data_IF_575973718383
#
_entry.id   IF_575973718383
#
_cell.length_a   1.000
_cell.length_b   1.000
_cell.length_c   1.000
_cell.angle_alpha   90.00
_cell.angle_beta   90.00
_cell.angle_gamma   90.00
#
_symmetry.space_group_name_H-M   'P 1'
#
loop_
_entity.id
_entity.type
_entity.pdbx_description
1 polymer ?
#
# COMPACT_ATOMS: atom_id res chain seq x y z
N UNK A 1 9.87 0.55 -16.79
CA UNK A 1 11.56 0.41 -16.61
C UNK A 1 12.10 1.50 -17.32
N UNK A 2 12.99 2.38 -16.78
CA UNK A 2 13.23 3.71 -17.64
C UNK A 2 14.17 3.24 -18.14
N UNK A 3 13.54 3.48 -19.77
CA UNK A 3 14.50 3.43 -20.93
C UNK A 3 16.12 3.20 -21.06
N UNK A 4 16.50 4.55 -19.92
CA UNK A 4 18.06 4.79 -19.86
C UNK A 4 18.86 3.95 -19.24
N UNK A 5 18.41 3.32 -18.34
CA UNK A 5 18.51 2.11 -17.19
C UNK A 5 19.00 0.71 -18.02
N UNK A 6 18.45 0.64 -19.00
CA UNK A 6 18.49 -0.71 -19.78
C UNK A 6 19.34 -1.10 -20.94
N UNK A 7 19.57 0.92 -21.46
CA UNK A 7 20.23 0.96 -22.05
C UNK A 7 21.66 1.44 -21.50
N UNK A 8 22.12 1.74 -20.59
CA UNK A 8 23.52 1.61 -19.68
C UNK A 8 23.75 -0.34 -19.38
N UNK A 9 22.68 -0.74 -19.28
CA UNK A 9 22.86 -2.12 -18.89
C UNK A 9 23.20 -3.22 -20.04
N UNK A 10 22.50 -3.09 -21.34
CA UNK A 10 23.06 -3.04 -22.42
C UNK A 10 24.11 -2.67 -23.18
N UNK A 11 24.80 -1.65 -22.73
CA UNK A 11 26.36 -0.82 -23.01
C UNK A 11 27.21 -1.34 -22.54
N UNK A 12 27.21 -1.71 -20.98
CA UNK A 12 28.19 -2.41 -20.20
C UNK A 12 28.15 -3.87 -20.91
N UNK A 13 27.14 -4.80 -21.39
CA UNK A 13 26.95 -5.56 -21.44
C UNK A 13 27.71 -5.54 -22.68
N UNK A 14 27.42 -5.19 -23.91
CA UNK A 14 28.11 -5.09 -25.33
C UNK A 14 29.66 -4.73 -25.33
N UNK A 15 29.70 -3.82 -24.66
CA UNK A 15 31.49 -3.51 -23.84
C UNK A 15 32.58 -4.44 -23.75
N UNK A 16 31.63 -5.53 -22.27
CA UNK A 16 32.22 -6.51 -21.76
C UNK A 16 32.10 -7.79 -22.68
N UNK A 17 31.23 -7.78 -24.18
CA UNK A 17 31.13 -9.19 -25.31
C UNK A 17 32.03 -8.59 -26.25
N UNK A 18 32.07 -7.62 -26.40
CA UNK A 18 33.09 -6.76 -27.21
C UNK A 18 34.48 -6.68 -26.75
N UNK A 19 34.77 -6.79 -25.92
CA UNK A 19 36.39 -7.18 -25.18
C UNK A 19 36.87 -8.25 -25.26
N UNK A 20 35.76 -9.69 -24.73
CA UNK A 20 35.76 -10.79 -24.97
C UNK A 20 36.28 -11.25 -26.13
N UNK A 21 35.58 -11.12 -26.96
CA UNK A 21 35.53 -11.01 -28.72
C UNK A 21 36.92 -10.63 -28.90
N UNK A 22 37.25 -9.60 -29.02
CA UNK A 22 38.46 -8.76 -29.20
C UNK A 22 39.52 -9.76 -28.84
N UNK A 23 39.39 -10.11 -27.30
CA UNK A 23 40.66 -11.13 -26.51
C UNK A 23 40.51 -12.61 -27.79
N UNK A 24 39.53 -13.20 -27.53
CA UNK A 24 39.98 -14.40 -28.47
C UNK A 24 40.04 -14.64 -29.75
N UNK A 25 40.08 -13.16 -30.49
CA UNK A 25 40.73 -13.13 -31.78
C UNK A 25 42.22 -12.63 -31.85
N UNK A 26 42.44 -12.29 -30.85
CA UNK A 26 43.82 -11.90 -30.40
C UNK A 26 45.00 -12.85 -30.60
N UNK A 27 44.34 -14.01 -29.84
CA UNK A 27 45.07 -14.96 -30.01
C UNK A 27 45.94 -15.52 -28.71
N UNK A 28 45.30 -14.80 -27.70
CA UNK A 28 46.65 -14.73 -26.30
C UNK A 28 45.84 -16.46 -26.17
N UNK A 29 46.68 -16.73 -24.69
CA UNK A 29 47.01 -17.87 -24.09
C UNK A 29 45.72 -17.86 -23.11
N UNK A 30 44.99 -18.76 -23.07
CA UNK A 30 44.23 -18.90 -22.12
C UNK A 30 44.19 -18.30 -20.54
N UNK A 31 45.39 -18.96 -20.46
CA UNK A 31 45.59 -19.12 -19.00
C UNK A 31 46.52 -17.81 -18.37
N UNK A 32 47.04 -17.06 -19.30
CA UNK A 32 47.93 -16.01 -18.98
C UNK A 32 46.92 -14.80 -18.46
N UNK A 33 45.93 -14.26 -19.26
CA UNK A 33 45.10 -13.06 -18.98
C UNK A 33 43.39 -12.98 -19.34
N UNK A 34 43.34 -14.29 -20.19
CA UNK A 34 41.55 -14.51 -20.36
C UNK A 34 40.73 -14.84 -18.59
N UNK A 35 41.44 -15.66 -18.10
CA UNK A 35 41.09 -15.63 -16.90
C UNK A 35 40.66 -14.81 -15.56
N UNK A 36 41.80 -13.96 -15.74
CA UNK A 36 41.13 -12.33 -14.78
C UNK A 36 40.41 -11.41 -15.40
N UNK A 37 40.77 -11.07 -16.58
CA UNK A 37 39.17 -10.43 -17.42
C UNK A 37 37.89 -11.21 -17.32
N UNK A 38 37.88 -13.03 -17.36
CA UNK A 38 36.11 -13.08 -17.32
C UNK A 38 35.80 -13.36 -15.92
N UNK A 39 36.53 -13.33 -15.07
CA UNK A 39 36.42 -13.26 -13.41
C UNK A 39 35.66 -11.73 -13.08
N UNK A 40 36.72 -10.81 -13.72
CA UNK A 40 36.32 -9.18 -14.01
C UNK A 40 34.83 -9.14 -14.43
N UNK A 41 34.48 -9.53 -15.37
CA UNK A 41 33.54 -9.35 -16.21
C UNK A 41 32.17 -10.03 -15.06
N UNK A 42 32.56 -11.01 -14.94
CA UNK A 42 31.83 -12.18 -14.20
C UNK A 42 31.28 -11.31 -12.65
N UNK A 43 32.62 -10.34 -12.02
CA UNK A 43 32.27 -9.62 -11.18
C UNK A 43 31.56 -8.49 -11.18
N UNK A 44 31.73 -7.77 -11.96
CA UNK A 44 31.31 -6.71 -12.67
C UNK A 44 29.44 -6.98 -12.94
N UNK A 45 29.17 -8.48 -13.55
CA UNK A 45 28.18 -8.57 -14.16
C UNK A 45 27.22 -8.84 -12.36
N UNK A 46 27.70 -9.30 -11.62
CA UNK A 46 27.35 -9.53 -10.11
C UNK A 46 27.12 -8.35 -9.74
N UNK A 47 28.18 -7.63 -9.38
CA UNK A 47 27.88 -6.04 -9.38
C UNK A 47 26.95 -5.02 -9.98
N UNK A 48 26.37 -5.19 -11.10
CA UNK A 48 25.32 -4.46 -11.52
C UNK A 48 23.56 -5.21 -10.86
N UNK A 49 23.59 -6.71 -10.63
CA UNK A 49 22.97 -6.94 -10.54
C UNK A 49 22.28 -6.60 -9.34
N UNK A 50 23.19 -6.96 -8.06
CA UNK A 50 22.85 -5.97 -6.83
C UNK A 50 22.59 -4.60 -6.73
N UNK A 51 23.44 -3.77 -7.64
CA UNK A 51 22.92 -2.57 -7.32
C UNK A 51 21.64 -2.63 -8.08
N UNK A 52 21.30 -2.78 -9.23
CA UNK A 52 19.57 -3.00 -10.10
C UNK A 52 18.82 -3.09 -8.63
N UNK A 53 19.00 -4.33 -8.59
CA UNK A 53 17.82 -5.30 -7.62
C UNK A 53 17.59 -3.97 -5.70
N UNK A 54 18.96 -3.45 -5.47
CA UNK A 54 18.63 -2.45 -4.63
C UNK A 54 18.50 -1.50 -5.20
N UNK A 55 18.20 -0.51 -6.28
CA UNK A 55 18.00 0.11 -7.12
C UNK A 55 16.48 0.11 -7.01
N UNK A 56 16.01 -0.92 -7.81
CA UNK A 56 14.75 -0.88 -7.88
C UNK A 56 13.56 -1.14 -6.82
N UNK A 57 13.83 -2.12 -5.67
CA UNK A 57 13.87 -2.07 -4.53
C UNK A 57 13.46 -0.65 -3.84
N UNK A 58 14.31 -0.07 -3.47
CA UNK A 58 14.24 1.24 -3.21
C UNK A 58 13.13 2.39 -4.40
N UNK A 59 13.34 1.87 -5.07
CA UNK A 59 12.07 2.52 -6.53
C UNK A 59 10.76 2.13 -5.99
N UNK A 60 9.99 0.86 -5.74
CA UNK A 60 9.31 0.21 -5.72
C UNK A 60 8.34 0.85 -4.27
N UNK A 61 9.38 1.14 -3.30
CA UNK A 61 9.11 1.05 -2.00
C UNK A 61 8.61 2.73 -1.72
N UNK A 62 9.29 3.58 -2.69
CA UNK A 62 8.91 5.13 -2.93
C UNK A 62 7.51 5.10 -3.34
N UNK A 63 7.32 4.54 -4.94
CA UNK A 63 5.93 4.38 -5.32
C UNK A 63 4.92 3.44 -4.44
N UNK A 64 4.74 2.53 -3.62
CA UNK A 64 3.93 1.54 -2.67
C UNK A 64 3.68 2.53 -1.57
N UNK A 65 4.97 3.58 -0.92
CA UNK A 65 4.43 4.21 -0.21
C UNK A 65 3.49 5.30 -0.58
N UNK A 66 4.07 5.73 -2.07
CA UNK A 66 2.98 7.17 -2.28
C UNK A 66 1.62 6.82 -3.07
N UNK A 67 1.08 5.24 -2.94
CA UNK A 67 0.33 4.84 -3.26
C UNK A 67 -0.57 4.68 -1.84
N UNK A 68 0.11 4.42 -0.72
CA UNK A 68 -0.81 3.97 0.45
C UNK A 68 -1.00 5.31 0.52
N UNK A 69 -0.23 6.32 0.56
CA UNK A 69 -0.73 7.50 1.03
C UNK A 69 -1.87 8.23 0.28
N UNK A 70 -2.17 8.20 -0.86
CA UNK A 70 -3.28 8.29 -1.86
C UNK A 70 -4.77 7.35 -1.11
N UNK A 71 -4.36 6.18 -1.00
CA UNK A 71 -5.77 5.40 -0.48
C UNK A 71 -5.76 5.64 1.05
N UNK A 72 -5.23 6.22 1.72
CA UNK A 72 -4.73 6.59 3.08
C UNK A 72 -5.75 7.92 3.11
N UNK A 73 -5.32 8.70 2.03
CA UNK A 73 -6.67 9.66 2.09
C UNK A 73 -7.91 9.92 1.70
N UNK A 74 -8.31 8.94 0.06
CA UNK A 74 -8.98 8.38 0.18
C UNK A 74 -9.91 7.96 1.73
N UNK A 75 -9.91 7.06 2.20
CA UNK A 75 -9.97 6.69 3.14
C UNK A 75 -10.76 7.74 4.65
N UNK A 76 -9.63 8.46 4.94
CA UNK A 76 -10.09 9.99 5.28
C UNK A 76 -11.17 10.36 4.85
N UNK A 77 -11.42 10.42 3.60
CA UNK A 77 -12.90 11.47 3.16
C UNK A 77 -13.94 10.04 3.31
N UNK A 78 -13.61 9.30 3.57
CA UNK A 78 -14.93 8.08 3.70
C UNK A 78 -15.10 7.93 5.27
N UNK A 79 -14.32 8.26 6.03
CA UNK A 79 -13.98 8.44 7.32
C UNK A 79 -14.95 9.19 8.05
N UNK A 80 -14.19 10.95 7.35
CA UNK A 80 -15.34 11.68 7.73
C UNK A 80 -16.75 11.81 7.14
N UNK A 81 -17.60 11.50 6.65
CA UNK A 81 -18.68 11.22 6.40
C UNK A 81 -19.17 9.90 7.48
N UNK A 82 -18.56 8.94 7.30
CA UNK A 82 -19.16 7.66 8.43
C UNK A 82 -19.53 8.58 9.71
N UNK A 83 -18.63 8.94 10.44
CA UNK A 83 -18.16 9.40 11.50
C UNK A 83 -19.30 10.47 11.86
N UNK A 84 -19.19 11.63 10.62
CA UNK A 84 -20.11 12.58 10.94
C UNK A 84 -21.65 12.34 11.66
N UNK A 85 -22.03 10.49 11.37
CA UNK A 85 -23.42 10.17 11.69
C UNK A 85 -22.82 8.91 12.26
N UNK A 86 -21.71 8.57 13.05
CA UNK A 86 -21.68 7.80 13.80
C UNK A 86 -21.25 8.14 15.03
N UNK A 87 -20.54 9.12 15.08
CA UNK A 87 -19.88 9.76 16.57
C UNK A 87 -20.68 9.49 17.46
N UNK A 88 -20.77 9.59 19.07
CA UNK A 88 -21.72 9.91 20.23
C UNK A 88 -21.40 11.48 20.05
N UNK A 89 -22.90 11.57 20.57
CA UNK A 89 -23.30 13.17 21.06
C UNK A 89 -22.71 13.78 21.69
N UNK A 90 -21.56 13.56 22.85
CA UNK A 90 -20.81 13.81 23.79
C UNK A 90 -19.78 13.34 23.73
N UNK A 91 -19.42 13.22 22.44
CA UNK A 91 -17.80 12.98 22.14
C UNK A 91 -17.02 13.87 22.72
N UNK A 92 -15.95 13.42 23.40
CA UNK A 92 -15.06 14.23 23.89
C UNK A 92 -14.08 15.35 22.81
N UNK A 93 -14.26 14.45 21.61
CA UNK A 93 -12.86 14.23 20.51
C UNK A 93 -13.94 15.15 19.40
N UNK A 94 -13.13 16.49 19.27
CA UNK A 94 -13.66 17.33 17.51
C UNK A 94 -13.93 16.25 16.68
N UNK A 95 -14.78 16.18 16.09
CA UNK A 95 -15.05 15.99 14.72
C UNK A 95 -13.71 16.37 14.09
N UNK A 96 -13.09 17.59 14.11
CA UNK A 96 -12.23 17.94 12.68
C UNK A 96 -11.07 17.02 13.41
N UNK A 97 -10.83 17.08 14.55
CA UNK A 97 -9.45 16.61 14.93
C UNK A 97 -9.64 14.52 14.48
N UNK A 98 -10.34 13.92 14.61
CA UNK A 98 -10.41 12.73 14.16
C UNK A 98 -9.84 12.95 12.92
N UNK A 99 -10.24 13.67 12.03
CA UNK A 99 -9.88 13.32 10.84
C UNK A 99 -8.46 13.84 10.65
N UNK A 100 -8.02 14.72 11.03
CA UNK A 100 -6.45 15.25 10.58
C UNK A 100 -5.57 14.26 11.72
N UNK A 101 -5.82 13.61 12.83
CA UNK A 101 -4.78 12.92 13.69
C UNK A 101 -5.71 11.66 13.66
N UNK A 102 -4.70 10.64 12.67
CA UNK A 102 -4.39 9.21 12.73
C UNK A 102 -4.80 8.14 14.57
N UNK A 103 -4.17 9.19 15.48
CA UNK A 103 -4.15 8.70 16.63
C UNK A 103 -5.79 8.50 17.48
N UNK A 104 -6.08 9.79 16.98
CA UNK A 104 -7.59 10.38 17.59
C UNK A 104 -8.36 8.80 17.04
N UNK A 105 -8.53 8.62 15.88
CA UNK A 105 -9.09 6.67 15.54
C UNK A 105 -8.96 6.13 16.37
N UNK A 106 -7.94 5.87 17.14
CA UNK A 106 -8.03 4.40 18.42
C UNK A 106 -8.92 5.38 19.60
N UNK A 107 -8.76 6.65 19.99
CA UNK A 107 -9.63 7.04 20.86
C UNK A 107 -10.78 7.21 20.48
N UNK A 108 -11.31 7.70 19.39
CA UNK A 108 -12.89 7.68 19.24
C UNK A 108 -13.59 6.21 18.75
N UNK A 109 -12.46 4.93 18.14
CA UNK A 109 -13.05 3.56 18.65
C UNK A 109 -13.19 3.33 19.70
N UNK A 110 -12.78 3.50 21.06
CA UNK A 110 -12.90 3.46 22.50
C UNK A 110 -13.96 3.93 22.90
N UNK A 111 -14.23 5.19 22.09
CA UNK A 111 -15.62 5.97 22.78
C UNK A 111 -16.70 5.30 22.20
N UNK A 112 -16.69 5.32 21.04
CA UNK A 112 -17.83 4.25 20.41
C UNK A 112 -17.83 2.68 21.03
N UNK A 113 -17.21 2.29 21.27
CA UNK A 113 -17.20 0.78 21.95
C UNK A 113 -17.51 0.86 23.34
N UNK A 114 -17.74 2.23 23.54
CA UNK A 114 -18.41 2.60 25.49
C UNK A 114 -19.68 2.95 25.15
N UNK A 115 -20.36 3.04 24.14
CA UNK A 115 -21.91 4.31 23.84
C UNK A 115 -22.55 3.45 23.31
N UNK A 116 -21.79 2.03 22.89
CA UNK A 116 -22.63 0.23 22.06
C UNK A 116 -23.97 0.76 21.66
N UNK A 117 -24.29 1.96 20.93
CA UNK A 117 -25.38 1.92 20.29
C UNK A 117 -25.61 3.26 19.41
N UNK A 118 -25.77 2.72 18.27
CA UNK A 118 -26.16 3.85 17.06
C UNK A 118 -27.64 4.03 17.55
N UNK A 119 -28.64 5.42 17.21
CA UNK A 119 -29.87 5.45 17.13
C UNK A 119 -30.28 4.93 15.54
N UNK A 120 -31.51 4.49 15.44
CA UNK A 120 -32.08 4.23 14.14
C UNK A 120 -32.12 4.76 12.75
N UNK A 121 -32.20 6.18 13.48
CA UNK A 121 -31.85 7.62 12.08
C UNK A 121 -30.24 7.39 12.12
N UNK A 122 -29.27 7.29 12.76
CA UNK A 122 -27.77 7.11 12.73
C UNK A 122 -27.58 5.80 11.69
N UNK A 123 -27.93 4.40 12.04
CA UNK A 123 -27.83 3.62 11.68
C UNK A 123 -28.61 3.53 10.10
N UNK A 124 -29.08 4.26 9.66
CA UNK A 124 -29.83 4.28 8.66
C UNK A 124 -29.26 5.26 7.39
N UNK A 125 -29.00 6.24 7.93
CA UNK A 125 -27.55 7.48 7.79
C UNK A 125 -26.55 6.58 6.75
N UNK A 126 -25.85 5.89 8.63
CA UNK A 126 -24.70 4.79 7.71
C UNK A 126 -24.76 3.94 6.98
N UNK A 127 -25.68 2.95 6.79
CA UNK A 127 -26.02 2.36 5.78
C UNK A 127 -25.77 2.83 4.43
N UNK A 128 -26.65 3.80 4.20
CA UNK A 128 -26.85 4.83 2.64
C UNK A 128 -25.77 5.21 2.44
N UNK A 129 -24.97 5.51 3.46
CA UNK A 129 -23.69 6.24 2.89
C UNK A 129 -22.68 5.33 2.54
N UNK A 130 -22.38 4.21 3.36
CA UNK A 130 -22.04 3.04 2.98
C UNK A 130 -21.91 2.75 1.82
N UNK A 131 -23.34 2.41 1.48
CA UNK A 131 -24.26 2.14 0.14
C UNK A 131 -23.28 2.64 -1.11
N UNK A 132 -23.46 3.83 -0.96
CA UNK A 132 -23.02 5.18 -1.79
C UNK A 132 -21.58 4.76 -2.25
N UNK A 133 -20.98 4.07 -1.09
CA UNK A 133 -19.16 4.30 -1.22
C UNK A 133 -18.71 2.93 -1.65
N UNK A 134 -19.46 1.72 -1.54
CA UNK A 134 -18.79 0.36 -2.09
C UNK A 134 -18.45 0.74 -3.64
N UNK A 135 -18.61 1.24 -4.49
CA UNK A 135 -18.32 1.65 -5.93
C UNK A 135 -16.89 2.06 -6.03
N UNK A 136 -16.80 3.51 -5.02
CA UNK A 136 -15.16 4.20 -5.08
C UNK A 136 -14.03 3.43 -4.27
N UNK A 137 -14.35 2.48 -3.59
CA UNK A 137 -13.37 1.76 -2.41
C UNK A 137 -13.27 0.51 -3.30
N UNK A 138 -14.13 -0.10 -4.04
CA UNK A 138 -13.54 -1.21 -4.67
C UNK A 138 -13.34 -0.98 -5.83
N UNK A 139 -13.30 0.19 -6.42
CA UNK A 139 -12.39 0.94 -7.56
C UNK A 139 -11.13 1.15 -7.37
N UNK A 140 -10.58 1.29 -6.29
CA UNK A 140 -9.19 1.08 -5.72
C UNK A 140 -8.54 0.37 -4.90
N UNK A 141 -9.26 -1.10 -5.36
CA UNK A 141 -8.78 -2.30 -4.78
C UNK A 141 -7.35 -2.15 -6.22
N UNK A 142 -7.00 -2.43 -7.98
CA UNK A 142 -5.80 -2.16 -8.34
C UNK A 142 -4.97 -1.53 -7.27
N UNK A 143 -4.92 -0.25 -6.83
CA UNK A 143 -4.25 0.64 -6.40
C UNK A 143 -3.46 -0.28 -5.20
N UNK A 144 -4.44 -0.61 -4.24
CA UNK A 144 -4.20 -1.18 -3.25
C UNK A 144 -2.90 -2.83 -3.36
N UNK A 145 -3.36 -3.64 -4.39
CA UNK A 145 -2.75 -4.47 -4.67
C UNK A 145 -1.12 -3.95 -5.40
N UNK A 146 -0.86 -2.71 -5.98
CA UNK A 146 -0.06 -2.31 -6.23
C UNK A 146 1.60 -1.85 -4.85
N UNK A 147 0.47 -1.84 -3.60
CA UNK A 147 1.76 -1.57 -2.23
C UNK A 147 2.21 -2.84 -1.86
N UNK A 148 1.52 -3.97 -1.79
CA UNK A 148 2.27 -5.08 -1.18
C UNK A 148 1.07 -5.74 -0.98
N UNK A 149 0.86 -7.34 -0.54
CA UNK A 149 -0.58 -8.45 -0.05
C UNK A 149 -0.86 -8.14 1.42
N UNK A 150 -0.29 -7.51 2.43
CA UNK A 150 -0.53 -7.21 3.30
C UNK A 150 -1.91 -5.93 3.08
N UNK A 151 -1.48 -4.73 2.54
CA UNK A 151 -2.77 -3.92 2.42
C UNK A 151 -3.47 -4.10 1.42
N UNK A 152 -3.32 -5.19 0.78
CA UNK A 152 -4.57 -5.80 -0.44
C UNK A 152 -5.88 -6.32 0.37
N UNK A 153 -5.13 -7.10 1.56
CA UNK A 153 -5.84 -8.13 2.47
C UNK A 153 -6.75 -6.84 3.39
N UNK A 154 -5.75 -6.25 4.10
CA UNK A 154 -6.36 -4.80 4.59
C UNK A 154 -7.23 -3.98 4.45
N UNK A 155 -7.44 -3.84 2.87
CA UNK A 155 -8.29 -3.28 1.85
C UNK A 155 -9.54 -3.80 1.48
N UNK A 156 -9.34 -5.51 1.45
CA UNK A 156 -10.70 -6.43 1.14
C UNK A 156 -11.77 -6.62 2.51
N UNK A 157 -10.88 -6.03 3.56
CA UNK A 157 -11.12 -6.27 5.18
C UNK A 157 -12.72 -5.03 5.06
N UNK A 158 -11.28 -3.61 4.81
CA UNK A 158 -12.24 -3.02 5.18
C UNK A 158 -13.72 -2.74 3.77
N UNK A 159 -13.55 -3.32 2.69
CA UNK A 159 -14.53 -2.94 2.02
C UNK A 159 -15.56 -4.02 2.37
N UNK A 160 -15.36 -4.79 2.51
CA UNK A 160 -15.93 -6.47 3.49
C UNK A 160 -17.08 -5.87 4.64
N UNK A 161 -16.31 -5.45 5.36
CA UNK A 161 -17.01 -4.39 6.38
C UNK A 161 -17.97 -2.99 5.86
N UNK A 162 -17.50 -2.63 4.98
CA UNK A 162 -18.20 -1.45 4.63
C UNK A 162 -19.49 -2.35 3.84
N UNK A 163 -19.62 -3.06 3.27
CA UNK A 163 -20.75 -4.18 2.73
C UNK A 163 -21.71 -4.39 4.00
N UNK A 164 -21.29 -4.89 4.86
CA UNK A 164 -21.86 -5.24 5.98
C UNK A 164 -22.33 -4.24 7.14
N UNK A 165 -21.86 -3.10 6.86
CA UNK A 165 -22.49 -1.95 7.40
C UNK A 165 -23.77 -2.05 6.52
N UNK A 166 -24.02 -1.66 5.28
CA UNK A 166 -24.67 -1.33 4.35
C UNK A 166 -25.88 -2.04 4.23
N UNK A 167 -25.57 -3.63 4.19
CA UNK A 167 -26.60 -4.74 3.93
C UNK A 167 -27.01 -5.32 5.66
N UNK A 168 -26.40 -4.82 6.88
CA UNK A 168 -27.61 -5.18 7.88
C UNK A 168 -28.53 -5.02 7.89
N UNK A 169 -28.98 -5.45 8.45
CA UNK A 169 -30.53 -5.37 9.14
C UNK A 169 -30.89 -5.07 10.28
N UNK A 170 -30.22 -5.05 11.22
CA UNK A 170 -30.27 -4.00 12.25
C UNK A 170 -29.40 -3.24 12.91
N UNK A 171 -29.63 -2.56 14.21
CA UNK A 171 -28.66 -1.19 14.19
C UNK A 171 -27.53 -2.16 14.77
N UNK A 172 -27.49 -3.44 15.83
CA UNK A 172 -26.38 -3.46 16.62
C UNK A 172 -25.28 -4.36 15.54
N UNK A 173 -25.86 -4.96 14.08
CA UNK A 173 -24.80 -5.24 13.46
C UNK A 173 -24.32 -4.33 12.44
N UNK A 174 -24.95 -3.42 12.43
CA UNK A 174 -24.60 -2.09 11.25
C UNK A 174 -23.47 -1.79 12.17
N UNK A 175 -23.56 -1.61 13.23
CA UNK A 175 -22.60 -0.87 14.78
C UNK A 175 -21.19 -1.84 14.91
N UNK A 176 -21.75 -3.78 14.79
CA UNK A 176 -20.51 -3.82 14.93
C UNK A 176 -19.39 -3.95 13.67
N UNK A 177 -20.77 -4.05 12.22
CA UNK A 177 -19.77 -3.70 11.65
C UNK A 177 -18.72 -2.49 11.30
N UNK A 178 -19.06 -1.42 11.58
CA UNK A 178 -18.51 0.02 12.01
C UNK A 178 -17.46 0.13 12.96
N UNK A 179 -17.34 -0.95 13.90
CA UNK A 179 -16.00 -0.88 14.78
C UNK A 179 -15.23 -1.71 14.41
N UNK A 180 -15.48 -2.85 13.61
CA UNK A 180 -14.12 -3.67 12.79
C UNK A 180 -14.02 -3.04 11.58
N UNK A 181 -14.56 -1.58 10.81
CA UNK A 181 -14.80 -0.95 9.76
C UNK A 181 -13.28 -0.13 10.24
N UNK A 182 -13.50 -0.03 11.30
CA UNK A 182 -12.83 1.53 11.83
C UNK A 182 -11.19 1.16 12.46
N UNK A 183 -11.45 -0.42 13.07
CA UNK A 183 -10.30 -1.00 13.38
C UNK A 183 -9.14 -1.38 12.35
N UNK A 184 -9.88 -1.56 11.17
CA UNK A 184 -9.23 -2.46 9.95
C UNK A 184 -8.59 -1.18 9.32
N UNK A 185 -9.31 -0.41 9.04
CA UNK A 185 -8.49 1.39 9.00
C UNK A 185 -7.42 2.25 9.36
N UNK A 186 -7.61 1.36 10.99
CA UNK A 186 -6.32 1.77 11.57
C UNK A 186 -5.23 0.96 11.47
N UNK A 187 -5.90 -0.75 11.45
CA UNK A 187 -4.60 -1.79 10.22
C UNK A 187 -3.44 -1.13 9.78
N UNK A 188 -4.55 -0.46 8.73
CA UNK A 188 -4.08 -0.29 7.40
C UNK A 188 -3.43 1.23 7.29
N UNK A 189 -3.61 1.94 8.36
CA UNK A 189 -2.91 3.58 8.49
C UNK A 189 -1.13 2.84 9.52
N UNK A 190 -1.50 1.87 10.41
CA UNK A 190 0.01 1.36 11.20
C UNK A 190 0.31 0.67 9.97
N UNK A 191 0.05 -0.39 9.01
CA UNK A 191 0.82 -1.19 8.32
C UNK A 191 2.17 -0.63 7.67
N UNK A 192 3.35 -0.77 7.88
CA UNK A 192 4.36 -0.72 7.03
C UNK A 192 4.30 -1.50 5.67
N UNK A 193 4.84 -0.31 4.51
CA UNK A 193 5.23 -1.03 3.45
C UNK A 193 6.17 -2.02 3.33
N UNK A 194 6.02 -3.53 2.97
CA UNK A 194 7.32 -3.87 3.13
C UNK A 194 7.97 -3.69 1.96
N UNK A 195 9.32 -3.83 2.56
CA UNK A 195 10.95 -3.60 1.68
C UNK A 195 10.73 -4.92 0.63
#
# INVERSE_FOLDING_TARGET
MNRIYLSILIICFLLGTCTLIAFVKAGESISGNLYPELIGFCLDGIFFVILFTVYEGRRFKVESTKQKIKLKKSLRDLLAIILQWSQPINSKIPFKEIILNPDNLKAIQKELESTRRLDGVQADFLRIHALARIPSIQAAIPVSATIDGRHLQLWDLILNNLRAIAESTNDENAYEALLDFINFVIKFDEAQVSA
#
